data_IF_406072927161
#
_entry.id   IF_406072927161
#
_cell.length_a   1.000
_cell.length_b   1.000
_cell.length_c   1.000
_cell.angle_alpha   90.00
_cell.angle_beta   90.00
_cell.angle_gamma   90.00
#
_symmetry.space_group_name_H-M   'P 1'
#
loop_
_entity.id
_entity.type
_entity.pdbx_description
1 polymer ?
#
# COMPACT_ATOMS: atom_id res chain seq x y z
N UNK A 1 -2.96 23.47 -6.30
CA UNK A 1 -1.61 23.71 -5.64
C UNK A 1 -1.48 25.50 -4.83
N UNK A 2 -2.15 25.71 -3.54
CA UNK A 2 -2.03 26.69 -2.50
C UNK A 2 -2.05 26.33 -1.53
N UNK A 3 -1.63 24.71 -1.10
CA UNK A 3 -1.67 24.65 0.22
C UNK A 3 -0.07 24.65 0.86
N UNK A 4 0.88 24.95 0.45
CA UNK A 4 2.19 25.05 0.76
C UNK A 4 2.56 26.21 -0.05
N UNK A 5 2.92 27.62 0.87
CA UNK A 5 3.45 29.26 0.70
C UNK A 5 4.42 29.20 -0.11
N UNK A 6 4.59 28.52 -1.18
CA UNK A 6 6.02 28.65 -2.42
C UNK A 6 5.09 29.11 -3.53
N UNK A 7 6.01 29.80 -4.34
CA UNK A 7 5.51 30.12 -5.67
C UNK A 7 6.09 28.95 -6.61
N UNK A 8 4.79 29.29 -7.68
CA UNK A 8 4.88 28.16 -7.93
C UNK A 8 6.28 27.84 -9.18
N UNK A 9 6.94 28.75 -9.22
CA UNK A 9 8.55 28.99 -9.46
C UNK A 9 9.46 28.19 -9.17
N UNK A 10 9.15 28.24 -7.66
CA UNK A 10 9.82 27.10 -6.62
C UNK A 10 10.07 25.87 -6.59
N UNK A 11 8.60 25.51 -7.15
CA UNK A 11 7.97 24.05 -7.53
C UNK A 11 8.96 23.02 -8.99
N UNK A 12 9.84 22.07 -8.56
CA UNK A 12 10.38 21.48 -10.02
C UNK A 12 9.31 20.15 -9.71
N UNK A 13 8.80 20.29 -10.81
CA UNK A 13 8.21 18.79 -10.62
C UNK A 13 9.32 17.47 -11.65
N UNK A 14 9.73 16.61 -10.79
CA UNK A 14 10.79 15.87 -11.22
C UNK A 14 10.40 14.31 -11.16
N UNK A 15 9.42 14.09 -10.22
CA UNK A 15 8.85 12.82 -9.80
C UNK A 15 9.31 11.96 -8.65
N UNK A 16 9.39 10.81 -8.23
CA UNK A 16 9.85 10.32 -7.25
C UNK A 16 11.04 9.43 -7.71
N UNK A 17 12.36 10.20 -7.21
CA UNK A 17 13.69 9.09 -7.85
C UNK A 17 13.55 7.52 -7.03
N UNK A 18 13.54 7.80 -5.61
CA UNK A 18 13.35 7.12 -4.55
C UNK A 18 12.07 5.36 -5.29
N UNK A 19 10.98 6.17 -5.77
CA UNK A 19 10.25 4.85 -6.41
C UNK A 19 10.65 4.80 -7.63
N UNK A 20 11.27 5.40 -8.35
CA UNK A 20 11.26 4.91 -9.90
C UNK A 20 12.45 3.85 -9.47
N UNK A 21 13.58 3.83 -8.52
CA UNK A 21 14.46 2.78 -8.11
C UNK A 21 13.55 1.35 -7.75
N UNK A 22 12.59 1.56 -6.68
CA UNK A 22 12.14 0.45 -6.44
C UNK A 22 11.53 0.00 -7.05
N UNK A 23 10.99 0.48 -8.34
CA UNK A 23 9.81 -0.16 -9.28
C UNK A 23 10.89 -0.92 -10.09
N UNK A 24 11.70 -0.26 -10.71
CA UNK A 24 13.11 -0.74 -10.94
C UNK A 24 13.94 -2.33 -10.57
N UNK A 25 13.97 -2.43 -9.15
CA UNK A 25 14.75 -3.61 -8.71
C UNK A 25 13.13 -4.20 -7.79
N UNK A 26 12.22 -3.98 -8.25
CA UNK A 26 11.30 -4.86 -8.03
C UNK A 26 11.09 -5.89 -9.41
N UNK A 27 11.17 -5.31 -10.10
CA UNK A 27 11.20 -6.48 -11.50
C UNK A 27 12.17 -7.31 -11.55
N UNK A 28 13.23 -7.40 -10.76
CA UNK A 28 14.32 -8.56 -10.49
C UNK A 28 13.82 -9.19 -9.56
N UNK A 29 13.02 -8.70 -8.46
CA UNK A 29 12.52 -9.41 -7.44
C UNK A 29 11.75 -10.54 -7.99
N UNK A 30 12.22 -11.52 -8.61
CA UNK A 30 11.19 -12.55 -8.79
C UNK A 30 10.60 -13.50 -8.03
N UNK A 31 8.92 -12.90 -8.11
CA UNK A 31 8.03 -13.95 -7.65
C UNK A 31 7.60 -14.53 -8.75
N UNK A 32 8.66 -15.20 -8.51
CA UNK A 32 8.51 -16.90 -9.28
C UNK A 32 8.14 -17.97 -8.51
N UNK A 33 7.53 -17.79 -7.01
CA UNK A 33 6.84 -18.30 -6.43
C UNK A 33 5.28 -18.67 -6.28
N UNK A 34 4.95 -19.87 -6.00
CA UNK A 34 4.02 -19.69 -5.84
C UNK A 34 3.12 -19.01 -4.55
N UNK A 35 3.44 -18.32 -4.13
CA UNK A 35 3.02 -17.68 -2.87
C UNK A 35 3.00 -15.60 -3.03
N UNK A 36 1.88 -15.28 -3.10
CA UNK A 36 0.95 -14.37 -2.86
C UNK A 36 1.50 -13.75 -1.51
N UNK A 37 2.17 -12.47 -1.37
CA UNK A 37 2.33 -11.93 -0.55
C UNK A 37 1.28 -10.30 -0.40
N UNK A 38 0.62 -10.82 0.61
CA UNK A 38 -0.19 -9.36 1.39
C UNK A 38 -0.27 -8.63 2.62
N UNK A 39 0.05 -7.13 2.17
CA UNK A 39 0.10 -6.86 3.14
C UNK A 39 -1.24 -5.31 3.44
N UNK A 40 -1.31 -5.93 4.97
CA UNK A 40 -1.95 -4.96 5.22
C UNK A 40 -1.25 -3.66 6.23
N UNK A 41 -1.35 -2.25 6.01
CA UNK A 41 -0.77 -0.93 6.40
C UNK A 41 -1.79 -0.46 7.32
N UNK A 42 -1.69 -0.93 8.34
CA UNK A 42 -2.10 -0.03 9.74
C UNK A 42 -1.44 1.04 9.60
N UNK A 43 -2.77 1.91 10.22
CA UNK A 43 -2.28 3.60 10.47
C UNK A 43 -3.13 3.70 12.17
N UNK A 44 -2.75 4.60 12.96
CA UNK A 44 -3.46 4.75 14.63
C UNK A 44 -4.12 5.87 14.57
N UNK A 45 -5.25 5.19 15.06
CA UNK A 45 -6.52 6.12 15.22
C UNK A 45 -5.62 7.76 16.47
N UNK A 46 -5.94 8.84 15.78
CA UNK A 46 -5.51 9.32 16.35
C UNK A 46 -6.57 10.54 16.88
N UNK A 47 -8.05 10.26 16.54
CA UNK A 47 -9.15 11.28 17.18
C UNK A 47 -9.31 10.93 18.79
N UNK A 48 -9.05 9.66 18.83
CA UNK A 48 -9.29 9.44 20.47
C UNK A 48 -7.98 9.24 20.98
N UNK A 49 -7.16 9.87 20.91
CA UNK A 49 -5.68 10.05 21.67
C UNK A 49 -5.23 8.68 21.75
N UNK A 50 -5.92 7.53 21.57
CA UNK A 50 -5.28 6.06 21.80
C UNK A 50 -4.24 5.67 21.33
N UNK A 51 -3.85 5.85 20.24
CA UNK A 51 -2.87 5.67 18.66
C UNK A 51 -2.87 4.09 18.43
N UNK A 52 -4.27 3.55 18.86
CA UNK A 52 -4.53 2.36 18.77
C UNK A 52 -5.10 1.52 16.88
N UNK A 53 -3.95 0.73 16.63
CA UNK A 53 -3.89 0.27 15.41
C UNK A 53 -5.41 0.39 14.80
N UNK A 54 -5.99 0.62 13.96
CA UNK A 54 -7.45 0.58 13.12
C UNK A 54 -7.60 -0.64 12.79
N UNK A 55 -6.67 -1.89 12.53
CA UNK A 55 -7.38 -2.90 12.36
C UNK A 55 -7.80 -3.63 13.82
N UNK A 56 -7.15 -3.16 14.61
CA UNK A 56 -7.84 -3.44 16.15
C UNK A 56 -8.92 -2.88 16.73
N UNK A 57 -9.51 -2.02 15.77
CA UNK A 57 -11.16 -1.55 16.23
C UNK A 57 -11.81 -2.83 15.85
N UNK A 58 -12.82 -2.49 16.81
CA UNK A 58 -14.05 -3.24 16.82
C UNK A 58 -15.13 -2.94 16.57
N UNK A 59 -15.57 -3.57 15.53
CA UNK A 59 -17.14 -2.74 14.80
C UNK A 59 -18.15 -4.47 15.26
N UNK A 60 -19.12 -4.48 15.83
CA UNK A 60 -20.30 -5.28 16.23
C UNK A 60 -19.78 -6.64 17.76
N UNK A 61 -18.95 -5.75 18.63
CA UNK A 61 -18.21 -6.45 18.92
C UNK A 61 -17.33 -7.27 18.30
N UNK A 62 -16.84 -7.61 17.29
CA UNK A 62 -15.81 -7.70 16.85
C UNK A 62 -14.72 -7.13 16.20
N UNK A 63 -12.97 -7.92 16.08
CA UNK A 63 -12.23 -7.02 15.85
C UNK A 63 -12.18 -6.94 14.22
N UNK A 64 -11.95 -5.98 13.72
CA UNK A 64 -11.99 -5.75 12.16
C UNK A 64 -10.42 -6.46 11.52
N UNK A 65 -9.31 -6.61 12.26
CA UNK A 65 -8.50 -7.99 11.73
C UNK A 65 -9.06 -9.44 11.20
N UNK A 66 -9.91 -9.42 12.80
CA UNK A 66 -10.42 -11.20 12.27
C UNK A 66 -11.44 -11.23 11.31
N UNK A 67 -12.24 -10.03 11.59
CA UNK A 67 -13.20 -10.53 10.09
C UNK A 67 -12.49 -10.62 8.97
N UNK A 68 -12.16 -9.57 8.96
CA UNK A 68 -10.69 -9.92 7.46
C UNK A 68 -10.23 -11.05 7.28
N UNK A 69 -9.90 -11.33 8.39
CA UNK A 69 -8.81 -12.95 8.78
C UNK A 69 -10.22 -14.22 7.90
N UNK A 70 -11.44 -13.74 8.77
CA UNK A 70 -12.86 -15.15 8.23
C UNK A 70 -12.82 -14.85 6.72
N UNK A 71 -13.09 -13.65 6.66
CA UNK A 71 -13.43 -13.22 4.78
C UNK A 71 -12.73 -14.29 3.84
N UNK A 72 -11.58 -13.96 4.65
CA UNK A 72 -9.82 -14.71 3.36
C UNK A 72 -10.03 -15.96 3.29
N UNK A 73 -10.00 -16.70 5.01
CA UNK A 73 -9.79 -18.08 5.31
C UNK A 73 -11.55 -18.51 4.47
N UNK A 74 -12.76 -18.07 4.87
CA UNK A 74 -14.19 -18.35 4.33
C UNK A 74 -14.02 -18.38 3.25
N UNK A 75 -13.04 -16.97 2.55
CA UNK A 75 -13.04 -17.18 0.85
C UNK A 75 -11.74 -17.81 0.41
N UNK A 76 -10.99 -18.45 0.79
CA UNK A 76 -9.98 -19.55 0.58
C UNK A 76 -10.66 -20.77 -0.11
N UNK A 77 -11.82 -21.57 0.94
CA UNK A 77 -12.32 -22.72 0.13
C UNK A 77 -12.83 -22.62 -0.76
N UNK A 78 -13.01 -20.77 -1.34
CA UNK A 78 -14.14 -20.89 -3.09
C UNK A 78 -12.72 -19.69 -3.20
N UNK A 79 -12.00 -19.30 -2.92
CA UNK A 79 -10.79 -18.31 -3.63
C UNK A 79 -9.25 -19.35 -3.85
N UNK A 80 -9.68 -20.58 -3.85
CA UNK A 80 -8.30 -21.36 -3.79
C UNK A 80 -8.03 -20.91 -5.44
N UNK A 81 -7.03 -19.89 -5.48
CA UNK A 81 -6.27 -20.01 -6.68
C UNK A 81 -5.16 -21.29 -6.51
N UNK A 82 -5.61 -21.78 -7.86
CA UNK A 82 -5.26 -23.35 -7.76
C UNK A 82 -3.42 -23.45 -7.74
N UNK A 83 -3.07 -24.31 -6.69
CA UNK A 83 -1.35 -24.07 -7.09
C UNK A 83 -1.10 -22.64 -6.21
N UNK A 84 -1.72 -21.97 -5.30
CA UNK A 84 -1.10 -20.54 -4.61
C UNK A 84 -1.35 -20.58 -3.49
N UNK A 85 -0.02 -20.43 -2.64
CA UNK A 85 -0.38 -19.70 -1.07
C UNK A 85 -0.50 -18.03 -0.93
N UNK A 86 -1.08 -17.92 -0.51
CA UNK A 86 -1.47 -16.21 -0.03
C UNK A 86 -0.68 -16.19 1.66
N UNK A 87 0.21 -15.43 2.08
CA UNK A 87 0.47 -14.97 3.34
C UNK A 87 0.29 -13.95 3.26
N UNK A 88 -0.47 -13.63 4.31
CA UNK A 88 -1.00 -12.35 5.10
C UNK A 88 0.02 -11.81 5.92
N UNK A 89 0.58 -11.05 5.86
CA UNK A 89 1.27 -10.03 6.24
C UNK A 89 0.53 -8.31 7.34
N UNK A 90 0.86 -7.71 8.64
CA UNK A 90 0.47 -6.50 9.56
C UNK A 90 1.45 -5.76 9.47
N UNK A 91 1.89 -4.44 8.76
CA UNK A 91 2.21 -3.58 8.99
C UNK A 91 1.93 -2.60 9.98
N UNK A 92 2.70 -2.44 11.24
CA UNK A 92 2.16 -1.39 11.95
C UNK A 92 2.69 -0.05 12.04
N UNK A 93 2.08 1.17 11.97
CA UNK A 93 2.17 2.17 12.43
C UNK A 93 3.62 2.30 13.44
N UNK A 94 5.02 3.50 13.81
CA UNK A 94 4.94 3.40 14.82
C UNK A 94 4.96 3.78 15.74
N UNK A 95 3.97 4.37 15.46
CA UNK A 95 2.97 5.67 16.55
C UNK A 95 2.02 4.55 17.38
N UNK A 96 2.08 3.21 16.86
CA UNK A 96 0.90 2.46 17.63
C UNK A 96 1.03 1.47 18.79
N UNK A 97 0.00 1.75 19.69
CA UNK A 97 0.59 1.20 20.71
C UNK A 97 0.64 -0.55 20.98
N UNK A 98 1.83 -1.17 21.45
CA UNK A 98 2.15 -2.79 21.40
C UNK A 98 0.83 -3.59 20.95
N UNK A 99 1.78 -4.80 20.18
CA UNK A 99 0.36 -5.76 19.02
C UNK A 99 -0.55 -6.64 20.44
N UNK A 100 -1.79 -6.41 20.07
CA UNK A 100 -2.81 -6.98 20.21
C UNK A 100 -1.90 -8.69 19.68
N UNK A 101 -2.69 -9.65 19.99
CA UNK A 101 -2.72 -10.99 19.23
C UNK A 101 -3.46 -10.92 18.01
N UNK A 102 -2.42 -11.20 17.03
CA UNK A 102 -3.12 -11.36 15.56
C UNK A 102 -3.63 -12.49 15.36
N UNK A 103 -4.96 -12.79 14.49
CA UNK A 103 -5.51 -13.67 14.11
C UNK A 103 -4.56 -14.50 13.13
N UNK A 104 -5.22 -15.68 13.22
CA UNK A 104 -4.07 -17.25 12.84
C UNK A 104 -4.09 -17.03 11.27
N UNK A 105 -3.23 -17.22 10.71
CA UNK A 105 -2.56 -16.82 8.81
C UNK A 105 -2.23 -16.15 9.32
N UNK A 106 -1.70 -14.52 10.00
CA UNK A 106 -1.70 -13.30 9.36
C UNK A 106 -0.29 -13.35 10.08
N UNK A 107 0.47 -13.14 9.69
CA UNK A 107 2.10 -12.51 10.66
C UNK A 107 2.36 -11.38 10.87
N UNK A 108 3.02 -10.53 11.43
CA UNK A 108 3.78 -9.14 11.55
C UNK A 108 4.63 -9.30 10.57
N UNK A 109 4.51 -8.07 9.82
CA UNK A 109 5.27 -7.59 8.73
C UNK A 109 6.90 -8.08 9.27
N UNK A 110 7.49 -8.99 8.32
CA UNK A 110 9.21 -9.34 9.12
C UNK A 110 10.15 -8.30 8.75
N UNK A 111 9.91 -7.44 7.56
CA UNK A 111 10.55 -6.03 7.80
C UNK A 111 10.90 -5.14 8.43
N UNK A 112 11.97 -4.74 8.72
CA UNK A 112 12.17 -3.37 9.35
C UNK A 112 12.05 -2.33 8.88
N UNK A 113 12.76 -2.25 7.19
CA UNK A 113 12.49 -1.09 6.23
C UNK A 113 11.15 -1.13 5.70
N UNK A 114 10.65 -0.05 5.26
CA UNK A 114 9.70 0.16 4.20
C UNK A 114 9.84 -0.14 2.66
N UNK A 115 11.22 0.48 2.52
CA UNK A 115 11.47 -0.25 1.20
C UNK A 115 11.65 -1.70 1.16
N UNK A 116 12.20 -2.28 2.14
CA UNK A 116 11.96 -4.44 1.46
C UNK A 116 10.18 -4.25 1.90
N UNK A 117 9.61 -4.06 2.45
CA UNK A 117 7.98 -4.56 3.01
C UNK A 117 7.34 -3.85 1.34
N UNK A 118 7.82 -2.74 0.88
CA UNK A 118 7.25 -2.63 -0.80
C UNK A 118 7.59 -3.27 -2.10
N UNK A 119 9.20 -4.10 -1.46
CA UNK A 119 9.66 -5.21 -2.72
C UNK A 119 9.04 -6.24 -3.11
N UNK A 120 8.60 -6.48 -1.77
CA UNK A 120 8.63 -7.96 -1.17
C UNK A 120 6.91 -8.11 -1.00
N UNK A 121 6.27 -7.90 -1.28
CA UNK A 121 4.93 -7.75 -1.00
C UNK A 121 4.56 -7.12 -2.45
N UNK A 122 3.30 -7.62 -3.02
CA UNK A 122 2.14 -7.59 -4.39
C UNK A 122 1.00 -6.88 -4.59
N UNK A 123 0.57 -7.08 -3.19
CA UNK A 123 -0.82 -6.39 -2.88
C UNK A 123 -0.56 -5.96 -1.51
N UNK A 124 -1.27 -4.65 -1.71
CA UNK A 124 -1.36 -3.66 -0.25
C UNK A 124 -2.47 -3.09 0.16
N UNK A 125 -3.46 -2.83 1.40
CA UNK A 125 -4.29 -2.81 2.19
C UNK A 125 -4.19 -2.05 3.04
N UNK A 126 -5.29 -1.49 2.89
CA UNK A 126 -5.03 -0.21 4.02
C UNK A 126 -6.52 0.74 4.08
N UNK A 127 -5.99 2.09 4.28
CA UNK A 127 -7.00 3.16 4.47
C UNK A 127 -6.23 4.20 4.01
N UNK A 128 -6.17 5.66 3.98
CA UNK A 128 -5.62 6.51 3.63
C UNK A 128 -4.08 6.86 3.59
N UNK A 129 -3.47 5.91 4.61
CA UNK A 129 -1.95 5.93 4.72
C UNK A 129 -0.74 6.29 3.38
N UNK A 130 -0.43 7.70 3.77
CA UNK A 130 1.00 7.71 2.76
C UNK A 130 1.73 6.05 2.50
N UNK A 131 2.04 4.94 3.13
CA UNK A 131 2.38 4.22 3.07
C UNK A 131 1.58 3.19 1.69
N UNK A 132 0.06 3.44 2.04
CA UNK A 132 -0.41 2.66 0.81
C UNK A 132 -0.45 3.78 -0.54
N UNK A 133 -0.31 5.34 -0.39
CA UNK A 133 -0.10 6.13 -1.98
C UNK A 133 0.75 5.23 -2.16
N UNK A 134 1.76 5.47 -1.77
CA UNK A 134 3.70 5.12 -1.97
C UNK A 134 3.53 3.96 -2.74
N UNK A 135 2.92 2.66 -2.07
CA UNK A 135 2.62 1.51 -2.24
C UNK A 135 2.08 1.63 -3.99
N UNK A 136 0.87 2.31 -4.31
CA UNK A 136 0.13 2.55 -5.60
C UNK A 136 1.24 3.38 -6.53
N UNK A 137 1.71 4.25 -5.72
CA UNK A 137 3.14 5.19 -6.68
C UNK A 137 3.75 4.39 -7.41
N UNK A 138 4.30 3.30 -6.35
CA UNK A 138 5.65 2.56 -7.09
C UNK A 138 4.79 1.04 -7.50
N UNK A 139 3.75 1.27 -8.38
CA UNK A 139 2.98 0.35 -9.31
C UNK A 139 2.11 -0.46 -8.35
N UNK A 140 2.39 -0.93 -7.29
CA UNK A 140 1.63 -1.99 -6.49
C UNK A 140 -0.19 -1.99 -6.40
N UNK A 141 -0.55 -3.30 -6.43
CA UNK A 141 -1.45 -3.46 -6.50
C UNK A 141 -2.28 -3.15 -4.96
N UNK A 142 -3.31 -2.12 -5.13
CA UNK A 142 -3.67 -1.73 -3.73
C UNK A 142 -5.05 -1.96 -3.53
N UNK A 143 -5.31 -1.69 -2.41
CA UNK A 143 -6.92 -1.99 -2.10
C UNK A 143 -6.82 -0.95 -0.87
N UNK A 144 -8.17 -0.21 -0.81
CA UNK A 144 -8.22 1.31 0.19
C UNK A 144 -9.54 0.44 0.64
N UNK A 145 -9.82 0.65 2.10
CA UNK A 145 -11.11 -0.16 2.31
C UNK A 145 -11.71 1.70 2.91
N UNK A 146 -12.77 1.80 2.32
CA UNK A 146 -13.61 2.44 2.42
C UNK A 146 -15.20 1.84 3.28
N UNK A 147 -14.79 1.79 4.30
CA UNK A 147 -15.87 0.92 5.62
C UNK A 147 -16.59 2.24 5.97
N UNK A 148 -17.78 1.97 5.98
CA UNK A 148 -18.55 2.98 6.27
C UNK A 148 -18.39 3.74 7.76
N UNK A 149 -17.46 2.26 8.17
CA UNK A 149 -17.47 3.00 10.23
C UNK A 149 -16.09 3.50 10.24
N UNK A 150 -15.12 3.62 9.30
CA UNK A 150 -14.42 4.63 9.39
C UNK A 150 -14.04 6.27 8.25
N UNK A 151 -15.09 6.73 8.34
CA UNK A 151 -15.46 7.89 7.41
C UNK A 151 -15.05 8.88 8.63
N UNK A 152 -15.35 8.59 9.74
CA UNK A 152 -15.01 9.54 10.44
C UNK A 152 -13.70 9.26 11.12
N UNK A 153 -12.72 8.73 10.72
CA UNK A 153 -11.50 8.83 10.89
C UNK A 153 -10.73 8.79 10.18
N UNK A 154 -11.22 9.32 8.85
CA UNK A 154 -10.36 10.07 7.56
C UNK A 154 -10.56 10.94 7.28
N UNK A 155 -9.82 11.79 7.45
CA UNK A 155 -9.79 13.35 7.27
C UNK A 155 -9.49 13.76 5.32
N UNK A 156 -8.92 12.76 4.76
CA UNK A 156 -8.12 12.93 3.21
C UNK A 156 -9.09 12.13 2.10
N UNK A 157 -9.21 12.78 1.48
CA UNK A 157 -9.46 12.21 0.24
C UNK A 157 -8.19 12.41 -0.55
N UNK A 158 -7.23 11.64 -0.95
CA UNK A 158 -6.34 11.47 -1.86
C UNK A 158 -6.81 11.88 -3.23
N UNK A 159 -6.38 12.76 -3.42
CA UNK A 159 -6.92 13.59 -4.78
C UNK A 159 -6.68 12.97 -6.29
N UNK A 160 -6.95 11.59 -6.21
CA UNK A 160 -6.35 10.70 -7.59
C UNK A 160 -6.53 9.39 -7.11
N UNK A 161 -6.91 8.91 -7.95
CA UNK A 161 -7.02 7.38 -7.80
C UNK A 161 -5.86 6.36 -7.75
N UNK A 162 -5.56 5.33 -6.62
CA UNK A 162 -4.21 4.99 -6.49
C UNK A 162 -4.74 3.16 -6.44
N UNK A 163 -6.00 2.74 -5.99
CA UNK A 163 -6.66 1.70 -5.41
C UNK A 163 -7.95 1.68 -6.18
N UNK A 164 -8.38 -0.15 -5.74
CA UNK A 164 -9.61 -0.23 -5.87
C UNK A 164 -10.26 -0.25 -4.38
N UNK A 165 -11.07 0.35 -3.74
CA UNK A 165 -12.08 0.81 -3.21
C UNK A 165 -12.94 -0.41 -2.73
N UNK A 166 -12.86 -0.61 -1.73
CA UNK A 166 -13.52 -1.62 -1.16
C UNK A 166 -14.12 -1.47 0.10
N UNK A 167 -15.92 -0.85 -0.04
CA UNK A 167 -16.97 -0.59 0.40
C UNK A 167 -17.48 -1.38 1.71
N UNK A 168 -17.44 -2.95 1.95
CA UNK A 168 -17.57 -3.94 2.92
C UNK A 168 -16.29 -4.82 2.63
N UNK A 169 -16.94 -5.50 4.31
CA UNK A 169 -15.64 -6.84 3.95
C UNK A 169 -15.86 -8.01 2.44
N UNK A 170 -16.89 -7.97 1.86
CA UNK A 170 -17.70 -8.66 0.63
C UNK A 170 -16.66 -7.92 -0.36
N UNK A 171 -16.93 -7.00 -0.89
CA UNK A 171 -16.22 -5.99 -1.69
C UNK A 171 -14.82 -6.17 -1.38
N UNK A 172 -13.99 -6.36 -0.16
CA UNK A 172 -12.76 -6.59 0.09
C UNK A 172 -12.05 -7.69 -0.57
N UNK A 173 -12.95 -8.67 -0.16
CA UNK A 173 -12.50 -10.30 -1.12
C UNK A 173 -13.00 -10.19 -2.62
N UNK A 174 -13.60 -9.61 -3.40
CA UNK A 174 -13.87 -9.36 -4.68
C UNK A 174 -12.18 -8.79 -5.34
N UNK A 175 -11.89 -7.45 -4.56
CA UNK A 175 -10.92 -6.61 -4.80
C UNK A 175 -10.00 -7.56 -4.64
N UNK A 176 -9.59 -8.28 -3.72
CA UNK A 176 -8.67 -9.58 -3.25
C UNK A 176 -8.00 -10.21 -4.57
N UNK A 177 -9.66 -10.79 -5.13
CA UNK A 177 -8.89 -11.84 -6.14
C UNK A 177 -9.09 -11.16 -7.04
N UNK A 178 -9.55 -10.25 -7.87
CA UNK A 178 -8.94 -9.17 -8.75
C UNK A 178 -7.94 -9.04 -8.55
N UNK A 179 -7.03 -8.36 -7.84
CA UNK A 179 -5.80 -7.87 -7.70
C UNK A 179 -5.17 -9.14 -7.56
N UNK A 180 -5.18 -10.33 -7.07
CA UNK A 180 -4.02 -11.58 -7.59
C UNK A 180 -4.80 -12.40 -8.89
N UNK A 181 -5.60 -12.21 -9.78
CA UNK A 181 -5.96 -12.93 -10.63
C UNK A 181 -5.02 -12.11 -11.91
N UNK A 182 -5.04 -10.19 -11.78
CA UNK A 182 -4.30 -9.67 -12.22
C UNK A 182 -2.73 -9.08 -12.30
N UNK A 183 -2.05 -10.07 -11.37
CA UNK A 183 -0.82 -10.57 -10.98
C UNK A 183 -0.28 -11.49 -11.73
N UNK A 184 -1.44 -12.46 -12.03
CA UNK A 184 -1.24 -13.67 -13.44
C UNK A 184 -1.13 -13.08 -15.01
N UNK A 185 -2.02 -12.31 -15.18
CA UNK A 185 -2.01 -11.81 -16.10
C UNK A 185 -0.60 -10.68 -16.51
N UNK A 186 -0.39 -10.25 -15.34
CA UNK A 186 0.83 -9.25 -15.50
C UNK A 186 2.08 -10.03 -15.68
N UNK A 187 2.09 -11.31 -15.32
CA UNK A 187 3.06 -11.99 -15.97
C UNK A 187 3.54 -12.24 -17.46
N UNK A 188 3.31 -12.21 -18.30
CA UNK A 188 3.35 -11.95 -19.33
C UNK A 188 3.72 -10.33 -20.05
N UNK A 189 3.52 -9.24 -19.19
CA UNK A 189 3.98 -8.28 -20.17
C UNK A 189 4.24 -7.32 -18.88
N UNK A 190 5.28 -6.71 -18.57
CA UNK A 190 6.38 -6.05 -17.54
C UNK A 190 5.51 -5.17 -16.58
N UNK A 191 5.84 -4.82 -15.31
CA UNK A 191 5.30 -4.23 -14.49
C UNK A 191 5.63 -2.73 -15.04
N UNK A 192 4.03 -2.15 -14.73
CA UNK A 192 3.68 -0.90 -14.68
C UNK A 192 4.56 0.13 -13.89
N UNK A 193 5.65 0.80 -14.21
CA UNK A 193 6.51 1.58 -13.54
C UNK A 193 5.71 2.91 -14.35
N UNK A 194 4.97 3.79 -13.61
CA UNK A 194 4.09 4.55 -14.03
C UNK A 194 4.93 5.48 -14.74
N UNK A 195 4.79 6.44 -15.83
CA UNK A 195 5.61 6.83 -16.87
C UNK A 195 6.13 8.22 -16.10
N UNK A 196 5.31 8.49 -14.99
CA UNK A 196 5.63 9.99 -14.20
C UNK A 196 7.13 9.45 -13.33
N UNK A 197 7.43 8.40 -13.08
CA UNK A 197 8.49 7.94 -12.67
C UNK A 197 9.44 7.92 -13.51
N UNK A 198 9.46 7.35 -15.08
CA UNK A 198 10.47 7.25 -15.66
C UNK A 198 11.36 8.01 -15.25
N UNK A 199 12.69 8.55 -15.80
CA UNK A 199 13.82 9.60 -15.59
C UNK A 199 14.11 10.31 -14.49
N UNK A 200 13.00 10.27 -13.34
CA UNK A 200 12.85 10.93 -12.14
C UNK A 200 13.74 11.47 -11.56
N UNK A 201 15.01 10.25 -11.19
CA UNK A 201 16.53 10.23 -11.27
C UNK A 201 17.03 11.60 -12.05
N UNK A 202 16.94 11.22 -13.12
CA UNK A 202 18.05 12.30 -14.03
C UNK A 202 17.36 13.70 -14.11
N UNK A 203 15.97 13.93 -14.50
CA UNK A 203 15.38 15.07 -13.92
C UNK A 203 15.68 15.85 -12.61
N UNK A 204 15.99 15.17 -11.25
CA UNK A 204 16.17 15.60 -10.29
C UNK A 204 18.15 16.37 -10.16
N UNK A 205 18.17 15.18 -10.95
CA UNK A 205 19.93 16.04 -11.19
C UNK A 205 19.99 17.12 -12.66
N UNK A 206 19.50 16.93 -13.11
CA UNK A 206 19.35 18.13 -14.31
C UNK A 206 18.93 19.32 -13.60
N UNK A 207 17.80 19.88 -12.40
CA UNK A 207 17.35 20.99 -11.72
C UNK A 207 18.80 21.13 -10.97
N UNK A 208 19.27 20.12 -10.14
CA UNK A 208 20.50 20.32 -8.90
C UNK A 208 21.41 21.29 -9.96
N UNK A 209 22.00 20.53 -11.35
CA UNK A 209 22.38 20.71 -12.58
C UNK A 209 22.47 22.59 -12.36
N UNK A 210 21.26 23.18 -13.12
CA UNK A 210 20.77 23.99 -12.93
C UNK A 210 20.92 25.25 -12.10
N UNK A 211 21.22 24.77 -10.49
CA UNK A 211 21.59 25.51 -9.59
C UNK A 211 23.14 25.51 -9.56
N UNK A 212 23.57 24.62 -9.24
CA UNK A 212 25.47 24.40 -9.50
C UNK A 212 25.85 25.66 -10.47
N UNK A 213 25.59 25.33 -11.96
CA UNK A 213 25.73 26.07 -13.37
C UNK A 213 25.12 27.70 -13.35
N UNK A 214 24.23 28.05 -12.49
CA UNK A 214 23.84 29.64 -12.45
C UNK A 214 24.97 29.64 -11.37
N UNK A 215 26.09 30.34 -11.54
CA UNK A 215 26.87 31.04 -10.69
C UNK A 215 26.42 32.51 -10.18
N UNK A 216 25.82 32.33 -9.05
CA UNK A 216 25.47 33.56 -8.15
C UNK A 216 26.73 34.28 -7.88
#
# INVERSE_FOLDING_TARGET
MRDVGFGADCVHVVGHPYLERICAESRDSGSTGNTIRVLFVSQPITSDQSFKGIFFTQFGGRRLIDEIADVIEMGSAHFAFPGRRVKMCLRRHPKEQPLEKLPKGMDADPFAEWDTSLREHHIFIGMDSMALVEAGLAGKRCITLDLPEFRSLSDGSVPFAYSKKAVNTAGLAEALEAAVAALDASSGNGSTCPEFLHDSTQRTLDVAERFFNKKI
#
